data_IF_959754326974
#
_entry.id   IF_959754326974
#
_cell.length_a   1.000
_cell.length_b   1.000
_cell.length_c   1.000
_cell.angle_alpha   90.00
_cell.angle_beta   90.00
_cell.angle_gamma   90.00
#
_symmetry.space_group_name_H-M   'P 1'
#
loop_
_entity.id
_entity.type
_entity.pdbx_description
1 polymer ?
#
# COMPACT_ATOMS: atom_id res chain seq x y z
N UNK A 1 -15.42 -17.17 2.46
CA UNK A 1 -14.58 -17.01 0.75
C UNK A 1 -14.16 -15.58 0.08
N UNK A 2 -15.66 -15.35 -0.63
CA UNK A 2 -16.15 -14.57 -1.35
C UNK A 2 -15.84 -13.34 -0.88
N UNK A 3 -15.87 -12.64 -0.06
CA UNK A 3 -16.09 -11.46 0.73
C UNK A 3 -14.36 -11.05 1.13
N UNK A 4 -14.02 -12.12 1.82
CA UNK A 4 -12.27 -11.80 1.95
C UNK A 4 -11.70 -11.28 0.41
N UNK A 5 -11.79 -12.51 -0.21
CA UNK A 5 -11.38 -12.11 -1.92
C UNK A 5 -11.94 -10.88 -2.41
N UNK A 6 -13.29 -10.57 -2.10
CA UNK A 6 -13.39 -8.97 -2.62
C UNK A 6 -12.32 -7.56 -1.58
N UNK A 7 -12.37 -8.26 -0.39
CA UNK A 7 -11.12 -7.26 0.20
C UNK A 7 -10.02 -7.36 -0.12
N UNK A 8 -9.77 -8.38 -0.30
CA UNK A 8 -8.45 -8.65 -0.61
C UNK A 8 -7.76 -7.93 -1.60
N UNK A 9 -8.68 -8.18 -3.06
CA UNK A 9 -8.83 -7.31 -4.37
C UNK A 9 -9.04 -5.93 -3.91
N UNK A 10 -9.55 -5.09 -2.97
CA UNK A 10 -9.84 -3.99 -3.05
C UNK A 10 -8.35 -3.15 -2.33
N UNK A 11 -7.70 -3.91 -1.73
CA UNK A 11 -6.60 -3.56 -0.47
C UNK A 11 -5.22 -4.05 -1.58
N UNK A 12 -5.32 -4.71 -2.26
CA UNK A 12 -3.98 -5.02 -3.29
C UNK A 12 -3.93 -3.62 -4.27
N UNK A 13 -5.11 -3.37 -5.09
CA UNK A 13 -5.19 -2.10 -5.94
C UNK A 13 -4.73 -1.07 -4.64
N UNK A 14 -5.22 -0.81 -3.81
CA UNK A 14 -4.99 0.81 -3.29
C UNK A 14 -3.31 0.54 -2.55
N UNK A 15 -2.77 -0.53 -2.42
CA UNK A 15 -1.43 -0.92 -2.08
C UNK A 15 -0.34 -0.54 -3.41
N UNK A 16 -0.90 -0.65 -4.76
CA UNK A 16 0.13 -0.44 -5.84
C UNK A 16 0.40 0.57 -6.04
N UNK A 17 -1.83 1.35 -6.21
CA UNK A 17 -1.39 2.88 -6.47
C UNK A 17 -0.65 3.71 -5.14
N UNK A 18 -1.28 3.21 -4.21
CA UNK A 18 -0.53 3.90 -3.39
C UNK A 18 1.45 4.21 -2.96
N UNK A 19 1.40 3.32 -3.28
CA UNK A 19 3.21 2.93 -3.45
C UNK A 19 3.88 3.78 -4.26
N UNK A 20 2.97 3.79 -5.60
CA UNK A 20 3.87 4.43 -7.21
C UNK A 20 3.45 6.24 -6.46
N UNK A 21 2.17 6.73 -5.94
CA UNK A 21 2.09 7.69 -5.43
C UNK A 21 2.97 8.17 -4.37
N UNK A 22 3.39 7.92 -3.25
CA UNK A 22 4.30 7.90 -2.30
C UNK A 22 5.87 7.67 -3.05
N UNK A 23 6.17 7.19 -3.74
CA UNK A 23 7.33 7.15 -4.73
C UNK A 23 7.66 8.65 -5.60
N UNK A 24 6.21 9.07 -6.27
CA UNK A 24 6.70 9.93 -7.34
C UNK A 24 6.54 11.40 -6.37
N UNK A 25 5.91 11.34 -4.55
CA UNK A 25 6.03 12.47 -4.07
C UNK A 25 7.85 12.35 -3.31
N UNK A 26 7.91 11.38 -3.11
CA UNK A 26 9.48 11.51 -2.65
C UNK A 26 10.89 11.44 -3.56
N UNK A 27 10.43 10.93 -4.09
CA UNK A 27 11.72 10.79 -5.31
C UNK A 27 11.43 12.15 -5.86
N UNK A 28 12.02 13.08 -6.54
CA UNK A 28 11.97 14.04 -7.70
C UNK A 28 12.54 13.74 -8.89
N UNK A 29 11.99 14.08 -10.48
CA UNK A 29 12.41 13.99 -11.24
C UNK A 29 13.97 14.31 -11.52
N UNK A 30 14.54 13.33 -12.71
CA UNK A 30 14.35 12.30 -13.30
C UNK A 30 14.46 10.95 -12.98
N UNK A 31 14.99 10.84 -11.56
CA UNK A 31 15.35 9.25 -10.93
C UNK A 31 13.35 8.79 -10.36
N UNK A 32 12.42 9.57 -10.46
CA UNK A 32 11.60 8.89 -10.43
C UNK A 32 10.99 7.87 -11.23
N UNK A 33 11.16 8.05 -12.66
CA UNK A 33 10.73 7.34 -13.43
C UNK A 33 11.06 5.72 -13.15
N UNK A 34 12.04 5.60 -13.24
CA UNK A 34 13.07 3.99 -13.05
C UNK A 34 12.79 3.98 -11.63
N UNK A 35 12.19 4.40 -10.49
CA UNK A 35 11.91 3.69 -9.70
C UNK A 35 10.37 3.11 -9.75
N UNK A 36 9.53 4.12 -10.38
CA UNK A 36 8.24 3.80 -10.33
C UNK A 36 8.39 2.05 -11.17
N UNK A 37 9.20 2.36 -12.13
CA UNK A 37 9.27 1.07 -12.97
C UNK A 37 9.35 -0.05 -12.51
N UNK A 38 10.88 -0.02 -11.53
CA UNK A 38 11.32 -0.95 -11.21
C UNK A 38 10.21 -1.78 -9.91
N UNK A 39 9.20 -1.14 -9.62
CA UNK A 39 7.95 -1.35 -8.78
C UNK A 39 6.85 -2.29 -9.15
N UNK A 40 6.67 -2.04 -10.46
CA UNK A 40 5.66 -2.49 -11.43
C UNK A 40 6.44 -3.44 -11.80
N UNK A 41 7.85 -3.71 -11.94
CA UNK A 41 8.43 -4.65 -12.34
C UNK A 41 8.46 -6.08 -11.26
N UNK A 42 8.42 -5.71 -9.81
CA UNK A 42 8.33 -6.48 -8.95
C UNK A 42 6.93 -6.76 -8.89
N UNK A 43 6.02 -6.12 -8.79
CA UNK A 43 4.82 -6.98 -8.90
C UNK A 43 3.84 -7.75 -10.04
N UNK A 44 5.16 -7.48 -11.08
CA UNK A 44 4.85 -8.65 -12.22
C UNK A 44 5.66 -9.93 -11.62
N UNK A 45 6.82 -9.94 -11.11
CA UNK A 45 7.28 -10.94 -10.58
C UNK A 45 6.61 -11.35 -9.61
N UNK A 46 5.69 -11.12 -8.63
CA UNK A 46 5.11 -11.38 -7.46
C UNK A 46 3.62 -12.19 -8.41
N UNK A 47 3.48 -11.76 -9.43
CA UNK A 47 2.15 -12.35 -10.29
C UNK A 47 2.70 -13.60 -10.31
N UNK A 48 3.71 -13.79 -11.26
CA UNK A 48 4.59 -14.69 -11.81
C UNK A 48 4.82 -16.09 -10.80
N UNK A 49 4.74 -15.47 -9.04
CA UNK A 49 5.30 -16.18 -7.98
C UNK A 49 4.42 -16.93 -7.82
N UNK A 50 3.18 -16.21 -7.80
CA UNK A 50 1.81 -16.61 -7.74
C UNK A 50 1.64 -18.15 -8.40
N UNK A 51 1.31 -17.61 -10.06
CA UNK A 51 1.04 -18.62 -10.95
C UNK A 51 2.41 -19.97 -10.54
N UNK A 52 3.45 -19.47 -10.17
CA UNK A 52 4.35 -21.13 -10.04
C UNK A 52 4.05 -21.77 -8.74
N UNK A 53 3.34 -20.97 -8.13
CA UNK A 53 2.43 -21.73 -6.50
C UNK A 53 1.92 -22.27 -6.94
N UNK A 54 0.93 -22.15 -7.82
CA UNK A 54 -0.69 -22.65 -7.86
C UNK A 54 0.12 -23.85 -8.84
N UNK A 55 0.53 -23.41 -10.11
CA UNK A 55 0.99 -24.51 -10.54
C UNK A 55 1.84 -25.97 -10.19
N UNK A 56 2.35 -25.61 -8.63
CA UNK A 56 3.01 -26.30 -7.49
C UNK A 56 1.77 -27.38 -7.10
N UNK A 57 1.19 -26.30 -6.56
CA UNK A 57 -0.12 -27.01 -5.64
C UNK A 57 -0.91 -27.71 -6.50
N UNK A 58 -1.45 -27.30 -8.42
CA UNK A 58 -1.97 -28.09 -8.78
C UNK A 58 -1.40 -29.97 -8.99
N UNK A 59 0.14 -29.20 -9.38
CA UNK A 59 0.80 -31.16 -9.94
C UNK A 59 1.20 -31.95 -8.89
N UNK A 60 1.24 -31.33 -7.61
CA UNK A 60 1.91 -32.73 -6.43
C UNK A 60 0.27 -32.70 -5.29
N UNK A 61 -0.67 -32.33 -6.00
CA UNK A 61 -2.28 -32.60 -5.78
C UNK A 61 -2.73 -32.27 -3.61
N UNK A 62 -1.55 -30.66 -3.74
CA UNK A 62 -1.42 -30.26 -2.05
C UNK A 62 -3.32 -29.58 -2.07
N UNK A 63 -2.80 -29.59 -0.91
CA UNK A 63 -4.60 -28.46 -0.34
C UNK A 63 -4.25 -27.34 -0.55
N UNK A 64 -5.30 -26.23 -1.74
CA UNK A 64 -5.47 -25.25 -1.83
C UNK A 64 -4.86 -24.17 -0.05
N UNK A 65 -5.15 -24.61 0.96
CA UNK A 65 -4.90 -23.98 2.40
C UNK A 65 -3.34 -23.70 1.91
N UNK A 66 -2.63 -24.32 1.68
CA UNK A 66 -0.96 -24.27 2.05
C UNK A 66 -0.51 -22.97 0.67
N UNK A 67 -1.00 -23.18 -0.08
CA UNK A 67 -0.92 -21.48 -0.30
C UNK A 67 -1.11 -20.99 -0.02
N UNK A 68 -2.41 -20.62 0.89
CA UNK A 68 -2.59 -19.16 1.65
C UNK A 68 -1.98 -19.03 2.74
N UNK A 69 -1.87 -20.67 3.38
CA UNK A 69 -0.32 -20.17 4.72
C UNK A 69 0.95 -19.40 4.33
N UNK A 70 1.05 -19.91 2.92
CA UNK A 70 2.40 -18.72 2.18
C UNK A 70 2.27 -17.58 1.92
N UNK A 71 0.97 -17.01 1.64
CA UNK A 71 0.70 -15.35 1.22
C UNK A 71 0.57 -15.08 2.75
N UNK A 72 -0.32 -15.68 3.86
CA UNK A 72 -0.35 -15.02 5.10
C UNK A 72 0.83 -14.96 5.44
N UNK A 73 1.90 -15.79 5.54
CA UNK A 73 3.32 -14.92 5.66
C UNK A 73 3.86 -14.25 5.10
N UNK A 74 3.53 -14.57 3.92
CA UNK A 74 4.42 -12.93 2.81
C UNK A 74 3.58 -11.63 3.24
N UNK A 75 1.95 -11.58 3.69
CA UNK A 75 1.78 -10.51 4.09
C UNK A 75 2.07 -9.75 5.22
N UNK A 76 2.24 -10.57 6.22
CA UNK A 76 2.83 -10.43 7.47
C UNK A 76 3.95 -9.38 7.63
N UNK A 77 5.04 -10.01 7.08
CA UNK A 77 6.49 -9.12 6.24
C UNK A 77 6.05 -7.75 5.82
N UNK A 78 5.20 -8.06 4.54
CA UNK A 78 4.48 -6.97 3.98
C UNK A 78 4.10 -5.48 5.09
N UNK A 79 3.38 -6.49 5.77
CA UNK A 79 2.76 -4.83 7.07
C UNK A 79 3.71 -4.03 7.67
N UNK A 80 4.99 -4.97 8.41
CA UNK A 80 5.74 -4.89 9.26
C UNK A 80 6.60 -3.68 8.09
N UNK A 81 6.87 -4.38 7.16
CA UNK A 81 7.48 -2.83 6.16
C UNK A 81 7.06 -1.84 6.12
N UNK A 82 5.93 -1.99 6.09
CA UNK A 82 5.25 -0.38 5.80
C UNK A 82 5.23 0.54 7.25
N UNK A 83 5.21 0.01 8.25
CA UNK A 83 4.90 0.49 9.31
C UNK A 83 6.02 1.18 9.85
N UNK A 84 7.92 1.33 9.02
CA UNK A 84 8.54 1.95 9.16
C UNK A 84 8.78 2.76 8.01
N UNK A 85 8.34 3.39 7.40
CA UNK A 85 8.22 3.96 6.12
C UNK A 85 7.60 5.63 6.38
N UNK A 86 8.49 6.90 6.60
CA UNK A 86 8.27 7.96 7.15
C UNK A 86 7.04 8.91 6.38
N UNK A 87 6.13 9.20 6.82
CA UNK A 87 5.06 10.40 5.39
C UNK A 87 6.05 11.30 4.41
N UNK A 88 5.45 11.40 3.38
CA UNK A 88 6.05 11.92 2.18
C UNK A 88 5.45 13.88 2.64
N UNK A 89 6.70 13.90 2.01
CA UNK A 89 6.99 15.68 2.30
C UNK A 89 5.42 16.52 1.70
N UNK A 90 5.37 16.05 0.55
CA UNK A 90 3.99 17.19 -0.09
C UNK A 90 2.40 16.75 1.03
N UNK A 91 2.19 15.26 1.65
CA UNK A 91 1.56 14.99 2.42
C UNK A 91 1.53 15.52 4.05
N UNK A 92 2.43 15.80 4.22
CA UNK A 92 3.12 16.66 5.65
C UNK A 92 2.79 18.27 5.39
N UNK A 93 3.58 19.04 3.94
CA UNK A 93 2.30 20.43 2.98
C UNK A 93 0.96 20.23 3.47
N UNK A 94 0.74 18.92 2.78
CA UNK A 94 -1.36 19.37 2.55
C UNK A 94 -1.80 19.28 4.03
N UNK A 95 -1.47 18.57 5.04
CA UNK A 95 -1.95 18.49 6.52
C UNK A 95 -1.43 19.93 7.11
N UNK A 96 -0.25 20.71 6.86
CA UNK A 96 -0.23 21.59 7.52
C UNK A 96 -1.39 23.31 6.61
N UNK A 97 -1.22 23.18 5.08
CA UNK A 97 -2.19 23.78 4.50
C UNK A 97 -3.59 24.06 5.22
N UNK A 98 -4.20 22.47 4.90
CA UNK A 98 -5.55 22.46 5.73
C UNK A 98 -6.03 22.74 7.07
N UNK A 99 -4.76 22.46 7.82
CA UNK A 99 -4.32 22.91 9.53
C UNK A 99 -4.77 24.78 9.50
N UNK A 100 -3.98 25.33 8.06
CA UNK A 100 -4.28 26.81 8.18
C UNK A 100 -5.68 27.32 8.03
N UNK A 101 -6.35 26.69 6.80
CA UNK A 101 -7.47 27.13 6.36
C UNK A 101 -8.54 26.58 7.06
N UNK A 102 -8.47 25.63 8.14
CA UNK A 102 -9.30 25.17 9.90
C UNK A 102 -8.87 26.15 10.63
N UNK A 103 -8.07 26.77 10.54
CA UNK A 103 -7.65 27.89 12.07
C UNK A 103 -8.50 29.47 10.90
N UNK A 104 -8.46 29.39 9.93
CA UNK A 104 -8.96 30.81 9.64
C UNK A 104 -10.91 30.71 9.40
N UNK A 105 -11.48 29.03 9.36
CA UNK A 105 -12.58 28.94 9.66
C UNK A 105 -12.92 28.63 11.16
N UNK A 106 -12.02 29.35 12.54
CA UNK A 106 -12.79 29.33 13.59
C UNK A 106 -13.21 27.91 14.10
N UNK A 107 -12.81 26.90 13.24
CA UNK A 107 -13.25 25.73 13.83
C UNK A 107 -12.12 25.27 15.27
N UNK A 108 -12.56 24.85 16.54
CA UNK A 108 -12.18 24.64 17.74
C UNK A 108 -10.97 23.85 17.30
N UNK A 109 -10.02 23.62 18.21
CA UNK A 109 -8.52 22.67 17.89
C UNK A 109 -8.68 21.65 18.40
N UNK A 110 -9.44 21.22 19.23
CA UNK A 110 -10.03 20.02 19.75
C UNK A 110 -10.08 18.84 18.00
N UNK A 111 -11.39 19.77 17.47
CA UNK A 111 -11.87 19.42 15.91
C UNK A 111 -11.09 19.21 15.28
N UNK A 112 -10.16 19.92 14.45
CA UNK A 112 -9.18 19.77 13.94
C UNK A 112 -8.32 18.44 14.52
N UNK A 113 -7.50 18.50 15.36
CA UNK A 113 -6.88 16.93 15.73
C UNK A 113 -7.42 16.04 15.32
N UNK A 114 -8.77 15.95 15.69
CA UNK A 114 -9.33 14.46 15.16
C UNK A 114 -9.65 14.34 13.93
N UNK A 115 -10.37 15.50 13.51
CA UNK A 115 -10.29 15.39 11.64
C UNK A 115 -8.86 14.95 11.25
N UNK A 116 -8.11 15.51 11.10
CA UNK A 116 -6.79 15.44 10.94
C UNK A 116 -6.15 13.96 11.23
N UNK A 117 -6.20 13.39 12.26
CA UNK A 117 -6.08 11.91 12.34
C UNK A 117 -6.66 10.72 12.07
N UNK A 118 -7.96 11.29 11.50
CA UNK A 118 -9.13 10.65 10.65
C UNK A 118 -8.82 10.62 9.12
N UNK A 119 -7.72 11.45 8.58
CA UNK A 119 -7.06 11.59 7.83
C UNK A 119 -5.20 10.56 7.81
#
# INVERSE_FOLDING_TARGET
>A
MIACRMAQGMSSMGKVIGADVYLTEFIKPPVQYPTVATLDSFCILGGFGALCLASLVTSVGFSWRIAFLIVTGIAIVGVIGRTSLRETPEFVGAKRDLRKTFEQANIGPKKIKVILKLL
#
